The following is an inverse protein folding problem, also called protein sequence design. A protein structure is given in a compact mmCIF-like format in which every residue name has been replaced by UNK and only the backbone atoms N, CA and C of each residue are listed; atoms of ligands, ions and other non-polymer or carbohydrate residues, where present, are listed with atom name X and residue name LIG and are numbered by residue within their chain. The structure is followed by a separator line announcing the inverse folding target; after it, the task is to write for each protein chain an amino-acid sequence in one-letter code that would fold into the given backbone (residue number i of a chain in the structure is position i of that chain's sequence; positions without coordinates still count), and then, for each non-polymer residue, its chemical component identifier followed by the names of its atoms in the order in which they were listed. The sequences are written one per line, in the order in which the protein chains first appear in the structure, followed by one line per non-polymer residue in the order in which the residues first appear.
data_IF_181734827509
#
_entry.id   IF_181734827509
#
_cell.length_a   1.000
_cell.length_b   1.000
_cell.length_c   1.000
_cell.angle_alpha   90.00
_cell.angle_beta   90.00
_cell.angle_gamma   90.00
#
_symmetry.space_group_name_H-M   'P 1'
#
loop_
_entity.id
_entity.type
_entity.pdbx_description
1 polymer ?
#
# COMPACT_ATOMS: atom_id res chain seq x y z
N UNK A 1 -26.67 -8.70 42.37
CA UNK A 1 -27.05 -9.42 41.21
C UNK A 1 -25.28 -9.48 40.75
N UNK A 2 -25.32 -10.94 41.24
CA UNK A 2 -23.19 -10.77 40.48
C UNK A 2 -23.46 -11.20 39.23
N UNK A 3 -23.36 -10.40 37.62
CA UNK A 3 -23.13 -10.76 36.35
C UNK A 3 -21.80 -11.25 36.07
N UNK A 4 -21.61 -12.59 36.04
CA UNK A 4 -20.71 -13.05 35.55
C UNK A 4 -20.85 -12.93 34.38
N UNK A 5 -19.26 -12.32 34.08
CA UNK A 5 -19.15 -12.08 32.40
C UNK A 5 -19.34 -13.76 31.56
N UNK A 6 -20.32 -13.11 30.68
CA UNK A 6 -20.42 -14.81 29.78
C UNK A 6 -19.30 -14.69 29.51
N UNK A 7 -18.45 -15.78 29.54
CA UNK A 7 -17.20 -16.13 28.70
C UNK A 7 -18.40 -16.54 27.60
N UNK A 8 -17.75 -15.47 26.45
CA UNK A 8 -18.05 -15.84 24.96
C UNK A 8 -17.63 -17.09 25.00
N UNK A 9 -19.23 -17.97 24.07
CA UNK A 9 -18.92 -19.17 23.60
C UNK A 9 -17.86 -19.13 22.87
N UNK A 10 -16.85 -20.13 22.53
CA UNK A 10 -15.89 -20.57 21.68
C UNK A 10 -16.50 -20.94 20.22
N UNK A 11 -17.52 -20.74 20.03
CA UNK A 11 -18.28 -20.70 18.78
C UNK A 11 -18.45 -19.15 18.15
N UNK A 12 -18.92 -18.24 19.29
CA UNK A 12 -19.10 -17.08 18.57
C UNK A 12 -17.80 -16.55 18.31
N UNK A 13 -16.96 -16.83 19.17
CA UNK A 13 -15.56 -15.96 19.25
C UNK A 13 -14.90 -16.72 18.15
N UNK A 14 -15.09 -17.52 17.37
CA UNK A 14 -14.94 -18.30 15.82
C UNK A 14 -15.96 -17.14 14.84
N UNK A 15 -16.65 -17.02 15.07
CA UNK A 15 -17.91 -16.60 14.05
C UNK A 15 -17.01 -15.22 13.80
N UNK A 16 -17.39 -14.30 15.23
CA UNK A 16 -16.25 -13.12 15.05
C UNK A 16 -15.49 -13.16 13.90
N UNK A 17 -14.38 -13.61 14.17
CA UNK A 17 -13.21 -13.60 13.55
C UNK A 17 -13.49 -14.63 11.43
N UNK A 18 -14.38 -14.74 11.62
CA UNK A 18 -14.65 -15.07 10.40
C UNK A 18 -15.22 -14.26 9.73
N UNK A 19 -16.49 -13.84 10.20
CA UNK A 19 -16.55 -12.41 9.74
C UNK A 19 -15.39 -11.25 9.32
N UNK A 20 -15.34 -11.12 10.86
CA UNK A 20 -13.72 -10.12 10.30
C UNK A 20 -13.07 -10.28 8.95
N UNK A 21 -12.83 -11.40 8.84
CA UNK A 21 -11.71 -12.47 7.88
C UNK A 21 -12.46 -12.20 6.53
N UNK A 22 -13.46 -12.57 6.34
CA UNK A 22 -14.88 -12.15 5.77
C UNK A 22 -14.53 -10.66 4.42
N UNK A 23 -14.90 -10.11 5.73
CA UNK A 23 -15.07 -8.59 5.41
C UNK A 23 -13.11 -8.05 4.49
N UNK A 24 -11.92 -8.76 5.47
CA UNK A 24 -11.06 -7.99 4.60
C UNK A 24 -11.01 -8.78 3.56
N UNK A 25 -11.11 -9.57 2.97
CA UNK A 25 -11.24 -10.35 1.97
C UNK A 25 -11.85 -9.63 0.63
N UNK A 26 -13.23 -9.08 1.16
CA UNK A 26 -13.76 -8.84 0.32
C UNK A 26 -13.47 -7.47 0.13
N UNK A 27 -13.01 -6.64 0.75
CA UNK A 27 -12.29 -5.45 0.79
C UNK A 27 -11.02 -5.54 -0.09
N UNK A 28 -10.05 -6.49 -0.26
CA UNK A 28 -8.57 -6.80 -1.01
C UNK A 28 -9.58 -6.99 -2.11
N UNK A 29 -10.40 -7.96 -2.49
CA UNK A 29 -10.84 -8.53 -3.30
C UNK A 29 -11.78 -6.65 -4.86
N UNK A 30 -12.41 -6.02 -3.88
CA UNK A 30 -13.12 -4.84 -4.45
C UNK A 30 -11.57 -4.02 -4.85
N UNK A 31 -10.91 -3.66 -4.44
CA UNK A 31 -9.33 -2.98 -4.56
C UNK A 31 -8.91 -3.26 -6.19
N UNK A 32 -8.92 -2.25 -6.91
CA UNK A 32 -8.94 -1.84 -7.95
C UNK A 32 -7.46 -2.40 -8.44
N UNK A 33 -7.41 -3.35 -9.75
CA UNK A 33 -5.95 -3.89 -9.64
C UNK A 33 -5.75 -3.67 -10.80
N UNK A 34 -4.53 -3.27 -11.42
CA UNK A 34 -3.20 -2.98 -12.56
C UNK A 34 -3.21 -3.61 -12.88
N UNK A 35 -2.93 -3.49 -14.67
CA UNK A 35 -2.25 -4.69 -15.56
C UNK A 35 -0.50 -4.64 -15.03
N UNK A 36 -0.33 -5.66 -15.02
CA UNK A 36 1.76 -5.85 -14.38
C UNK A 36 2.46 -5.11 -15.61
N UNK A 37 1.77 -5.08 -16.79
CA UNK A 37 3.04 -3.90 -17.61
C UNK A 37 2.89 -2.66 -17.48
N UNK A 38 1.27 -2.29 -17.40
CA UNK A 38 1.30 -1.02 -16.64
C UNK A 38 1.72 -0.38 -15.78
N UNK A 39 2.02 -1.52 -14.18
CA UNK A 39 2.64 -0.92 -13.33
C UNK A 39 4.13 -1.03 -13.57
N UNK A 40 4.60 -2.15 -14.44
CA UNK A 40 6.27 -2.19 -14.54
C UNK A 40 6.79 -0.68 -15.50
N UNK A 41 5.85 -0.77 -16.70
CA UNK A 41 5.91 0.99 -17.11
C UNK A 41 5.81 2.26 -16.54
N UNK A 42 5.08 2.73 -14.87
CA UNK A 42 4.99 3.38 -14.24
C UNK A 42 6.00 3.37 -13.66
N UNK A 43 6.34 2.11 -13.34
CA UNK A 43 7.60 2.46 -12.21
C UNK A 43 8.76 2.65 -12.87
N UNK A 44 8.91 2.30 -14.14
CA UNK A 44 10.32 2.71 -15.33
C UNK A 44 10.32 3.97 -15.17
N UNK A 45 9.04 4.67 -15.59
CA UNK A 45 9.16 6.20 -16.06
C UNK A 45 9.54 6.56 -15.00
N UNK A 46 8.93 6.52 -13.13
CA UNK A 46 9.16 7.08 -11.99
C UNK A 46 10.70 7.06 -12.02
N UNK A 47 11.52 6.15 -12.02
CA UNK A 47 13.11 6.00 -12.13
C UNK A 47 13.69 6.94 -13.22
N UNK A 48 13.04 6.45 -14.28
CA UNK A 48 13.71 7.91 -15.31
C UNK A 48 13.66 9.28 -15.51
N UNK A 49 12.20 9.65 -14.23
CA UNK A 49 12.63 10.80 -13.67
C UNK A 49 13.48 11.39 -13.34
N UNK A 50 13.75 10.67 -11.98
CA UNK A 50 14.63 10.39 -10.43
C UNK A 50 15.90 10.79 -11.35
N UNK A 51 16.40 9.82 -12.31
CA UNK A 51 17.64 9.79 -12.62
C UNK A 51 17.85 11.30 -13.60
N UNK A 52 16.81 11.85 -14.78
CA UNK A 52 16.95 13.69 -15.05
C UNK A 52 16.62 14.38 -13.95
N UNK A 53 16.04 13.88 -12.90
CA UNK A 53 16.44 15.34 -12.08
C UNK A 53 17.08 15.30 -11.57
N UNK A 54 18.15 14.18 -11.49
CA UNK A 54 19.37 14.01 -10.39
C UNK A 54 20.49 15.04 -11.34
N UNK A 55 20.33 14.57 -12.54
CA UNK A 55 21.18 15.13 -13.84
C UNK A 55 20.86 16.81 -14.04
N UNK A 56 20.15 16.85 -14.17
CA UNK A 56 19.74 18.63 -14.19
C UNK A 56 20.08 18.94 -12.86
N UNK A 57 20.50 19.15 -11.72
CA UNK A 57 20.91 19.19 -10.58
C UNK A 57 22.32 19.40 -10.29
N UNK A 58 23.10 18.22 -11.09
CA UNK A 58 24.58 18.39 -10.93
C UNK A 58 24.74 19.03 -12.76
N UNK A 59 23.88 19.39 -13.43
CA UNK A 59 24.26 19.97 -14.55
C UNK A 59 23.96 22.02 -13.92
N UNK A 60 23.41 22.59 -13.08
CA UNK A 60 22.66 23.56 -12.74
C UNK A 60 23.90 23.70 -11.79
N UNK A 61 24.15 22.63 -10.76
CA UNK A 61 25.87 23.14 -9.80
C UNK A 61 26.85 23.36 -10.52
N UNK A 62 27.49 22.72 -11.66
CA UNK A 62 28.21 22.63 -12.20
C UNK A 62 28.12 24.31 -13.23
N UNK A 63 27.02 24.73 -13.43
CA UNK A 63 26.75 25.90 -14.12
C UNK A 63 27.00 27.22 -13.15
N UNK A 64 26.53 26.64 -12.18
CA UNK A 64 26.72 27.71 -10.84
C UNK A 64 28.41 27.91 -10.59
N UNK A 65 29.39 26.93 -10.72
CA UNK A 65 30.62 26.68 -9.93
C UNK A 65 31.27 27.57 -10.96
N UNK A 66 30.56 27.67 -12.48
CA UNK A 66 31.18 28.47 -13.53
C UNK A 66 31.03 29.79 -14.26
N UNK A 67 30.50 30.18 -13.03
CA UNK A 67 30.52 31.64 -12.64
C UNK A 67 31.13 32.03 -11.36
#
# INVERSE_FOLDING_TARGET
MNARPHKQSMSELKLRRLTEHNQRLREDLARPRVRVSEASARYRLFGDQWAKAKILMLLQRRDAIAR
#
